data_IF_721686866127
#
_entry.id   IF_721686866127
#
_cell.length_a   1.000
_cell.length_b   1.000
_cell.length_c   1.000
_cell.angle_alpha   90.00
_cell.angle_beta   90.00
_cell.angle_gamma   90.00
#
_symmetry.space_group_name_H-M   'P 1'
#
loop_
_entity.id
_entity.type
_entity.pdbx_description
1 polymer ?
#
# COMPACT_ATOMS: atom_id res chain seq x y z
N UNK A 1 -8.41 0.09 19.27
CA UNK A 1 -7.73 0.01 18.10
C UNK A 1 -7.35 -1.36 17.82
N UNK A 2 -7.94 -2.09 16.77
CA UNK A 2 -7.71 -3.07 16.29
C UNK A 2 -6.75 -3.17 15.36
N UNK A 3 -5.69 -2.71 15.52
CA UNK A 3 -4.30 -3.65 15.40
C UNK A 3 -3.37 -4.50 15.11
N UNK A 4 -2.76 -5.40 14.58
CA UNK A 4 -2.12 -6.57 14.70
C UNK A 4 -1.38 -6.34 15.58
N UNK A 5 -0.71 -7.60 16.10
CA UNK A 5 -0.22 -7.57 17.31
C UNK A 5 1.36 -7.07 17.62
N UNK A 6 2.15 -6.79 16.44
CA UNK A 6 3.13 -5.83 16.50
C UNK A 6 2.83 -3.88 16.60
N UNK A 7 1.61 -3.57 15.33
CA UNK A 7 0.92 -2.35 15.83
C UNK A 7 0.94 -1.87 17.11
N UNK A 8 0.17 -2.77 18.32
CA UNK A 8 -0.48 -3.08 19.43
C UNK A 8 0.86 -2.75 20.35
N UNK A 9 1.65 -3.77 20.13
CA UNK A 9 2.90 -3.41 20.79
C UNK A 9 3.89 -2.19 20.92
N UNK A 10 3.78 -1.85 19.82
CA UNK A 10 4.54 -0.58 19.30
C UNK A 10 3.73 0.83 19.97
N UNK A 11 2.72 0.26 19.59
CA UNK A 11 2.04 1.57 20.30
C UNK A 11 1.69 1.64 21.98
N UNK A 12 1.84 0.35 22.89
CA UNK A 12 1.69 0.14 23.94
C UNK A 12 3.48 0.69 24.39
N UNK A 13 4.51 0.41 23.87
CA UNK A 13 5.48 1.07 24.40
C UNK A 13 6.03 2.23 23.87
N UNK A 14 5.49 3.04 23.20
CA UNK A 14 5.26 4.76 23.22
C UNK A 14 4.86 5.22 24.99
N UNK A 15 4.26 4.44 25.96
CA UNK A 15 3.74 4.66 27.27
C UNK A 15 4.35 3.80 28.44
N UNK A 16 4.69 2.47 27.95
CA UNK A 16 4.46 1.51 28.91
C UNK A 16 5.35 0.23 28.44
N UNK A 17 5.66 0.01 29.70
CA UNK A 17 6.72 -1.21 29.46
C UNK A 17 6.18 -2.84 29.79
N UNK A 18 5.09 -3.34 28.92
CA UNK A 18 4.65 -4.46 29.47
C UNK A 18 5.26 -5.77 29.50
N UNK A 19 5.60 -6.55 30.44
CA UNK A 19 6.02 -7.82 30.74
C UNK A 19 5.48 -8.72 29.81
N UNK A 20 6.36 -9.44 28.85
CA UNK A 20 5.86 -10.49 28.15
C UNK A 20 4.74 -9.90 27.18
N UNK A 21 5.06 -8.49 26.73
CA UNK A 21 3.83 -7.62 26.48
C UNK A 21 3.43 -8.45 24.56
N UNK A 22 4.24 -8.97 23.83
CA UNK A 22 3.99 -9.91 23.03
C UNK A 22 2.76 -10.91 22.73
N UNK A 23 2.74 -11.86 24.05
CA UNK A 23 2.21 -13.30 24.29
C UNK A 23 0.68 -12.25 24.87
N UNK A 24 0.95 -11.35 25.98
CA UNK A 24 -0.11 -10.53 26.45
C UNK A 24 -1.08 -10.21 25.24
N UNK A 25 -0.76 -9.41 24.06
CA UNK A 25 -1.67 -8.71 23.24
C UNK A 25 -1.96 -9.97 22.36
N UNK A 26 -1.66 -11.02 22.10
CA UNK A 26 -1.66 -11.79 21.26
C UNK A 26 -2.73 -12.88 21.82
N UNK A 27 -2.94 -12.81 23.01
CA UNK A 27 -4.02 -13.10 23.85
C UNK A 27 -5.30 -12.33 23.85
N UNK A 28 -5.39 -11.56 23.93
CA UNK A 28 -5.92 -10.44 23.73
C UNK A 28 -6.67 -10.49 22.42
N UNK A 29 -6.18 -10.21 21.70
CA UNK A 29 -6.70 -9.93 19.96
C UNK A 29 -6.93 -11.29 19.54
N UNK A 30 -6.83 -12.15 20.08
CA UNK A 30 -7.87 -13.82 20.00
C UNK A 30 -9.01 -13.58 20.47
N UNK A 31 -9.37 -13.06 21.28
CA UNK A 31 -10.57 -12.54 21.94
C UNK A 31 -11.17 -11.75 21.68
N UNK A 32 -10.51 -10.92 20.65
CA UNK A 32 -11.88 -9.59 20.33
C UNK A 32 -12.44 -10.23 18.98
N UNK A 33 -13.87 -10.46 19.03
CA UNK A 33 -14.75 -10.57 18.18
C UNK A 33 -14.42 -9.81 16.52
N UNK A 34 -14.42 -8.58 16.81
CA UNK A 34 -13.90 -7.68 15.53
C UNK A 34 -12.61 -7.91 14.87
N UNK A 35 -11.56 -8.40 15.67
CA UNK A 35 -10.32 -8.74 14.96
C UNK A 35 -10.46 -10.62 14.84
N UNK A 36 -11.57 -11.46 15.26
CA UNK A 36 -11.63 -13.05 14.87
C UNK A 36 -12.37 -12.63 13.29
N UNK A 37 -13.10 -12.19 13.51
CA UNK A 37 -14.23 -12.31 12.40
C UNK A 37 -13.97 -12.02 10.67
N UNK A 38 -12.29 -11.42 10.76
CA UNK A 38 -12.06 -10.87 9.93
C UNK A 38 -10.47 -11.83 9.81
N UNK A 39 -9.95 -12.23 10.11
CA UNK A 39 -8.78 -13.27 10.17
C UNK A 39 -8.95 -14.28 9.78
N UNK A 40 -8.97 -14.90 8.38
CA UNK A 40 -8.78 -16.61 7.83
C UNK A 40 -7.74 -17.33 8.43
N UNK A 41 -8.08 -18.74 8.59
CA UNK A 41 -6.94 -19.47 9.06
C UNK A 41 -6.40 -19.72 7.86
N UNK A 42 -5.01 -19.40 7.84
CA UNK A 42 -4.31 -19.54 6.90
C UNK A 42 -3.33 -20.94 6.76
N UNK A 43 -3.31 -21.75 6.01
CA UNK A 43 -2.97 -23.37 5.99
C UNK A 43 -0.98 -22.98 6.08
N UNK A 44 -0.18 -23.44 6.70
CA UNK A 44 1.13 -23.24 6.71
C UNK A 44 1.61 -23.55 5.21
N UNK A 45 2.10 -23.21 4.43
CA UNK A 45 2.85 -22.79 2.95
C UNK A 45 4.23 -23.59 3.11
N UNK A 46 4.64 -24.23 2.15
CA UNK A 46 5.98 -24.51 2.35
C UNK A 46 6.53 -23.24 1.52
N UNK A 47 7.53 -23.10 2.53
CA UNK A 47 8.53 -21.23 2.15
C UNK A 47 9.67 -22.27 1.23
N UNK A 48 9.71 -21.96 -0.32
CA UNK A 48 10.75 -21.85 -1.16
C UNK A 48 11.77 -21.23 -1.00
N UNK A 49 13.04 -20.62 -1.46
CA UNK A 49 14.12 -19.97 -1.40
C UNK A 49 13.48 -18.60 -1.85
N UNK A 50 14.02 -17.66 -1.09
CA UNK A 50 13.73 -16.40 -1.21
C UNK A 50 14.32 -15.55 -2.72
N UNK A 51 13.60 -15.11 -3.57
CA UNK A 51 13.79 -14.33 -4.73
C UNK A 51 15.46 -13.49 -4.90
N UNK A 52 16.31 -13.27 -5.47
CA UNK A 52 17.42 -12.06 -5.20
C UNK A 52 17.45 -11.13 -4.72
N UNK A 53 16.35 -10.29 -5.69
CA UNK A 53 15.29 -9.04 -5.46
C UNK A 53 15.02 -8.97 -3.88
N UNK A 54 15.51 -9.75 -3.43
CA UNK A 54 14.46 -9.66 -1.91
C UNK A 54 15.45 -9.76 -0.41
N UNK A 55 16.73 -10.02 -1.31
CA UNK A 55 18.02 -10.43 -0.68
C UNK A 55 19.54 -9.60 -1.22
N UNK A 56 19.01 -8.46 -2.16
CA UNK A 56 19.81 -7.62 -2.20
C UNK A 56 19.28 -6.00 -2.26
N UNK A 57 20.02 -5.38 -1.44
CA UNK A 57 19.45 -3.93 -0.87
C UNK A 57 19.47 -2.51 -1.78
N UNK A 58 18.11 -2.14 -2.36
CA UNK A 58 17.95 -1.60 -3.37
C UNK A 58 16.73 -0.16 -2.63
N UNK A 59 17.19 0.45 -3.24
CA UNK A 59 15.96 2.02 -2.65
C UNK A 59 14.50 1.46 -3.20
N UNK A 60 13.28 1.66 -2.24
CA UNK A 60 12.28 1.28 -2.25
C UNK A 60 11.85 1.56 -3.90
N UNK A 61 10.62 1.02 -3.71
CA UNK A 61 10.02 0.59 -5.40
C UNK A 61 11.10 0.55 -6.55
N UNK A 62 12.17 -0.10 -6.67
CA UNK A 62 13.31 -0.14 -7.75
C UNK A 62 12.34 -1.79 -8.15
N UNK A 63 12.14 -2.35 -7.08
CA UNK A 63 11.17 -3.40 -7.82
C UNK A 63 9.86 -3.82 -7.03
N UNK A 64 8.68 -3.51 -8.02
CA UNK A 64 7.44 -3.22 -7.63
C UNK A 64 6.96 -4.25 -7.95
N UNK A 65 5.64 -4.88 -6.93
CA UNK A 65 4.10 -5.40 -7.34
C UNK A 65 3.17 -5.08 -7.97
N UNK A 66 2.20 -5.17 -9.03
CA UNK A 66 0.94 -4.01 -9.16
C UNK A 66 0.12 -5.26 -9.01
N UNK A 67 -1.15 -3.99 -8.38
CA UNK A 67 -2.66 -4.74 -7.95
C UNK A 67 -3.40 -4.07 -8.00
N UNK A 68 -4.54 -4.24 -8.91
CA UNK A 68 -5.41 -3.43 -8.47
C UNK A 68 -6.69 -3.93 -7.33
N UNK A 69 -7.61 -2.84 -6.64
CA UNK A 69 -8.30 -3.19 -5.50
C UNK A 69 -9.41 -2.47 -5.74
N UNK A 70 -10.73 -3.13 -5.46
CA UNK A 70 -11.96 -2.94 -5.79
C UNK A 70 -12.67 -1.69 -6.64
N UNK A 71 -13.94 -1.89 -6.67
CA UNK A 71 -14.68 -0.60 -7.22
C UNK A 71 -14.99 -0.13 -6.36
N UNK A 72 -14.59 1.38 -6.12
CA UNK A 72 -15.10 2.04 -5.27
C UNK A 72 -16.53 3.03 -5.28
N UNK A 73 -17.73 3.15 -4.96
CA UNK A 73 -18.57 4.33 -5.53
C UNK A 73 -18.17 5.23 -4.98
N UNK A 74 -17.99 6.15 -5.87
CA UNK A 74 -17.78 7.54 -5.90
C UNK A 74 -18.84 8.70 -6.47
N UNK A 75 -18.94 9.82 -6.03
CA UNK A 75 -20.23 10.39 -6.50
C UNK A 75 -19.55 11.53 -7.45
N UNK A 76 -19.89 11.63 -8.09
CA UNK A 76 -19.49 12.41 -9.89
C UNK A 76 -20.43 13.85 -9.78
N UNK A 77 -21.73 14.04 -9.14
CA UNK A 77 -22.96 14.91 -8.84
C UNK A 77 -23.86 14.57 -7.96
N UNK A 78 -24.62 15.52 -7.46
CA UNK A 78 -25.98 15.21 -6.79
C UNK A 78 -26.32 14.02 -6.83
N UNK A 79 -26.49 13.36 -8.43
CA UNK A 79 -27.62 12.47 -8.96
C UNK A 79 -27.04 11.72 -9.38
N UNK A 80 -25.59 11.46 -9.35
CA UNK A 80 -25.16 10.67 -10.72
C UNK A 80 -23.52 9.88 -9.86
N UNK A 81 -23.43 8.79 -9.29
CA UNK A 81 -22.56 8.25 -9.03
C UNK A 81 -21.70 7.19 -10.12
N UNK A 82 -20.49 7.35 -9.61
CA UNK A 82 -19.69 6.18 -10.62
C UNK A 82 -18.76 5.16 -9.84
N UNK A 83 -17.66 4.64 -10.62
CA UNK A 83 -16.89 3.78 -10.12
C UNK A 83 -15.41 4.23 -10.05
N UNK A 84 -14.26 4.34 -8.87
CA UNK A 84 -12.80 4.05 -8.95
C UNK A 84 -12.83 2.83 -8.54
N UNK A 85 -11.32 3.18 -8.59
CA UNK A 85 -10.31 1.54 -8.55
C UNK A 85 -8.99 2.46 -7.71
N UNK A 86 -8.32 1.30 -7.20
CA UNK A 86 -7.31 1.66 -6.32
C UNK A 86 -6.21 0.69 -7.38
N UNK A 87 -5.03 1.79 -7.69
CA UNK A 87 -4.10 0.77 -8.26
C UNK A 87 -2.85 0.90 -6.66
N UNK A 88 -2.51 -0.43 -6.51
CA UNK A 88 -1.74 -0.19 -5.48
C UNK A 88 0.02 -1.13 -6.08
N UNK A 89 0.61 -0.21 -5.61
CA UNK A 89 1.99 -0.27 -5.68
C UNK A 89 2.83 -1.20 -4.76
N UNK A 90 3.14 -1.92 -5.10
CA UNK A 90 3.97 -2.77 -3.35
C UNK A 90 5.41 -2.93 -3.74
N UNK A 91 6.48 -2.35 -2.75
CA UNK A 91 7.80 -3.05 -2.58
C UNK A 91 8.39 -3.25 -1.31
N UNK A 92 8.43 -4.79 -1.16
CA UNK A 92 8.45 -5.64 0.16
C UNK A 92 7.56 -4.73 1.16
N UNK A 93 8.10 -4.30 2.06
CA UNK A 93 7.03 -3.65 3.29
C UNK A 93 6.39 -2.15 3.01
N UNK A 94 6.90 -1.57 1.87
CA UNK A 94 6.38 -0.20 1.10
C UNK A 94 5.01 -0.60 0.51
N UNK A 95 4.37 0.54 0.60
CA UNK A 95 2.89 0.82 -0.42
C UNK A 95 3.39 2.37 -0.82
N UNK A 96 2.21 2.39 -2.13
CA UNK A 96 2.33 3.05 -2.77
C UNK A 96 0.63 3.24 -3.48
N UNK A 97 -0.48 3.98 -3.12
CA UNK A 97 -1.63 4.02 -3.63
C UNK A 97 -2.14 5.33 -4.61
N UNK A 98 -2.85 4.93 -5.63
CA UNK A 98 -3.02 5.70 -6.38
C UNK A 98 -4.45 5.41 -7.25
N UNK A 99 -5.34 6.77 -7.09
CA UNK A 99 -6.99 6.56 -7.08
C UNK A 99 -6.54 6.38 -8.39
N UNK A 100 -7.34 5.63 -9.53
CA UNK A 100 -7.08 5.50 -10.90
C UNK A 100 -9.17 5.45 -11.40
N UNK A 101 -9.56 6.18 -12.33
CA UNK A 101 -11.00 6.47 -12.74
C UNK A 101 -11.59 5.55 -13.17
N UNK A 102 -10.52 4.42 -14.11
CA UNK A 102 -11.34 3.35 -14.54
C UNK A 102 -10.24 1.54 -15.00
N UNK A 103 -10.64 0.51 -15.16
CA UNK A 103 -9.17 -0.24 -15.27
C UNK A 103 -8.83 -0.22 -16.79
N UNK A 104 -8.86 0.85 -17.97
CA UNK A 104 -8.61 0.81 -18.54
C UNK A 104 -6.60 1.20 -18.92
N UNK A 105 -5.97 0.58 -20.08
CA UNK A 105 -4.92 1.00 -19.96
C UNK A 105 -3.70 2.27 -19.72
N UNK A 106 -4.68 3.20 -20.43
CA UNK A 106 -3.96 4.54 -20.22
C UNK A 106 -4.37 4.91 -18.92
N UNK A 107 -5.32 4.65 -17.85
CA UNK A 107 -5.63 4.89 -16.98
C UNK A 107 -4.78 4.77 -15.92
N UNK A 108 -4.12 3.41 -15.98
CA UNK A 108 -3.12 2.80 -15.97
C UNK A 108 -1.64 3.52 -15.85
N UNK A 109 -1.55 3.78 -17.32
CA UNK A 109 -0.19 4.19 -17.23
C UNK A 109 0.08 5.99 -16.83
N UNK A 110 -1.17 6.60 -16.68
CA UNK A 110 -1.02 7.57 -15.98
C UNK A 110 -1.00 7.77 -14.61
N UNK A 111 -1.28 6.72 -13.89
CA UNK A 111 -1.09 5.98 -12.67
C UNK A 111 0.49 5.72 -12.54
N UNK A 112 0.92 5.06 -13.32
CA UNK A 112 2.44 4.48 -12.90
C UNK A 112 3.28 5.91 -12.92
N UNK A 113 2.85 7.16 -14.15
CA UNK A 113 3.56 8.13 -14.70
C UNK A 113 3.53 8.94 -13.12
N UNK A 114 2.72 8.86 -12.34
CA UNK A 114 2.08 9.43 -10.84
C UNK A 114 3.02 9.27 -9.67
N UNK A 115 2.82 7.37 -9.98
CA UNK A 115 3.84 6.79 -9.19
C UNK A 115 5.67 7.06 -9.32
N UNK A 116 5.49 7.12 -10.68
CA UNK A 116 7.35 7.28 -10.68
C UNK A 116 7.69 8.70 -10.34
N UNK A 117 7.22 9.63 -10.90
CA UNK A 117 7.19 10.80 -10.53
C UNK A 117 7.54 11.19 -8.47
N UNK A 118 6.93 10.53 -7.68
CA UNK A 118 7.00 10.36 -6.36
C UNK A 118 7.61 10.02 -5.81
N UNK A 119 8.06 8.25 -6.58
CA UNK A 119 8.74 7.78 -6.22
C UNK A 119 10.23 6.95 -6.86
N UNK A 120 10.23 7.63 -8.09
CA UNK A 120 11.37 7.43 -8.83
C UNK A 120 10.83 6.08 -9.56
N UNK A 121 11.52 6.29 -10.87
CA UNK A 121 11.65 4.82 -11.67
C UNK A 121 11.91 3.68 -11.49
N UNK A 122 10.46 2.54 -11.09
CA UNK A 122 11.29 1.19 -11.22
C UNK A 122 12.20 0.69 -12.16
N UNK A 123 13.14 -0.47 -11.76
CA UNK A 123 13.54 -1.43 -12.82
C UNK A 123 12.45 -2.57 -13.14
N UNK A 124 11.92 -3.07 -12.25
CA UNK A 124 11.30 -3.80 -12.24
C UNK A 124 9.72 -3.87 -12.01
N UNK A 125 8.79 -4.11 -12.62
CA UNK A 125 7.09 -4.35 -12.44
C UNK A 125 7.19 -5.95 -12.32
N UNK A 126 5.97 -6.08 -11.56
CA UNK A 126 5.47 -7.47 -11.39
C UNK A 126 3.99 -7.33 -11.55
N UNK A 127 3.15 -8.07 -12.08
CA UNK A 127 1.80 -8.27 -12.41
C UNK A 127 1.41 -9.17 -12.63
N UNK A 128 -0.33 -9.26 -12.63
CA UNK A 128 -1.05 -10.36 -13.29
C UNK A 128 -1.24 -10.42 -14.52
N UNK A 129 -1.52 -10.93 -15.32
CA UNK A 129 -1.87 -11.00 -16.65
C UNK A 129 -3.23 -9.91 -16.67
N UNK A 130 -3.63 -8.87 -16.23
CA UNK A 130 -4.48 -8.42 -16.42
C UNK A 130 -4.49 -7.27 -18.11
N UNK A 131 -5.88 -7.21 -18.91
CA UNK A 131 -5.29 -6.75 -20.45
C UNK A 131 -5.19 -5.15 -20.26
N UNK A 132 -5.06 -4.96 -19.01
CA UNK A 132 -4.55 -3.53 -18.70
C UNK A 132 -3.27 -3.01 -18.69
N UNK A 133 -2.67 -4.23 -17.96
CA UNK A 133 -0.99 -4.44 -17.46
C UNK A 133 -0.48 -5.01 -19.14
N UNK A 134 -1.09 -6.02 -19.72
CA UNK A 134 -0.53 -6.55 -20.87
C UNK A 134 -0.08 -4.76 -22.00
N UNK A 135 -1.71 -4.66 -21.94
CA UNK A 135 -1.49 -2.95 -23.04
C UNK A 135 -0.88 -2.05 -22.37
N UNK A 136 -0.37 -1.78 -21.04
CA UNK A 136 0.71 -1.04 -20.22
C UNK A 136 2.32 -1.27 -21.08
N UNK A 137 2.20 -2.58 -20.60
CA UNK A 137 3.58 -2.97 -20.89
C UNK A 137 3.86 -2.78 -22.45
N UNK A 138 2.77 -2.96 -23.22
CA UNK A 138 2.99 -3.20 -25.14
C UNK A 138 3.63 -1.93 -25.32
N UNK A 139 2.48 -0.73 -24.68
CA UNK A 139 2.88 0.63 -24.66
C UNK A 139 4.57 0.55 -24.57
N UNK A 140 4.89 0.53 -23.23
CA UNK A 140 5.69 0.89 -22.77
C UNK A 140 7.23 0.52 -23.94
N UNK A 141 6.67 -0.85 -24.39
CA UNK A 141 8.14 -1.67 -25.44
C UNK A 141 7.75 -0.85 -26.37
N UNK A 142 7.02 -0.29 -27.23
CA UNK A 142 6.64 0.39 -28.35
C UNK A 142 7.49 2.10 -28.37
N UNK A 143 7.22 2.57 -26.99
CA UNK A 143 8.21 4.08 -26.81
C UNK A 143 9.23 3.34 -26.70
N UNK A 144 10.16 2.33 -25.99
CA UNK A 144 11.54 1.89 -26.12
C UNK A 144 11.98 2.02 -27.50
N UNK A 145 11.03 1.13 -28.06
CA UNK A 145 11.68 1.02 -29.61
C UNK A 145 11.75 1.93 -30.83
N UNK A 146 10.84 3.11 -30.10
CA UNK A 146 11.31 4.85 -30.44
C UNK A 146 12.42 5.43 -30.15
N UNK A 147 12.98 5.05 -29.10
CA UNK A 147 14.25 5.97 -28.56
C UNK A 147 15.19 4.96 -29.36
N UNK A 148 14.99 3.35 -29.26
CA UNK A 148 16.28 2.79 -30.01
C UNK A 148 16.62 3.43 -31.18
N UNK A 149 15.54 3.28 -32.26
CA UNK A 149 15.64 4.00 -33.71
C UNK A 149 16.40 4.94 -34.04
N UNK A 150 16.05 5.91 -32.76
CA UNK A 150 16.89 7.22 -33.08
C UNK A 150 18.41 8.20 -32.51
N UNK A 151 18.70 7.20 -31.58
CA UNK A 151 20.18 7.27 -31.30
C UNK A 151 20.86 6.08 -30.93
N UNK A 152 21.69 6.53 -32.76
CA UNK A 152 22.96 5.55 -31.72
C UNK A 152 24.15 5.24 -31.22
N UNK A 153 24.33 6.38 -30.25
CA UNK A 153 25.26 5.97 -29.52
C UNK A 153 24.74 6.50 -27.38
N UNK A 154 23.49 6.27 -27.66
CA UNK A 154 22.40 6.31 -25.97
C UNK A 154 22.45 4.82 -25.93
N UNK A 155 22.45 3.98 -26.05
CA UNK A 155 21.71 2.63 -26.33
C UNK A 155 21.95 1.81 -25.29
N UNK A 156 23.05 1.62 -24.25
CA UNK A 156 23.12 1.11 -23.12
C UNK A 156 22.54 1.50 -21.83
N UNK A 157 22.88 2.80 -21.69
CA UNK A 157 22.26 3.80 -20.97
C UNK A 157 20.74 3.82 -21.02
N UNK A 158 19.83 3.57 -21.71
CA UNK A 158 18.73 4.05 -21.88
C UNK A 158 17.65 2.49 -22.00
N UNK A 159 18.95 1.11 -22.39
CA UNK A 159 18.54 -0.31 -22.10
C UNK A 159 18.35 -0.06 -20.90
N UNK A 160 19.14 0.22 -20.06
CA UNK A 160 19.03 -0.07 -18.70
C UNK A 160 18.28 1.11 -18.37
N UNK A 161 17.93 1.60 -18.61
CA UNK A 161 16.83 2.60 -17.91
C UNK A 161 15.21 2.08 -18.38
N UNK A 162 14.97 1.02 -19.52
CA UNK A 162 13.92 0.06 -19.51
C UNK A 162 13.12 -0.04 -18.27
N UNK A 163 11.80 -0.58 -18.16
CA UNK A 163 11.18 -0.78 -17.28
C UNK A 163 11.15 -2.42 -17.58
N UNK A 164 11.59 -3.22 -16.75
CA UNK A 164 11.31 -4.58 -17.27
C UNK A 164 10.06 -5.21 -16.16
N UNK A 165 9.20 -5.95 -17.31
CA UNK A 165 7.95 -6.28 -17.08
C UNK A 165 7.57 -7.57 -17.07
N UNK A 166 7.58 -8.31 -15.74
CA UNK A 166 7.03 -9.47 -15.48
C UNK A 166 5.93 -10.12 -15.10
N UNK A 167 5.58 -10.80 -15.95
CA UNK A 167 3.68 -11.59 -15.59
C UNK A 167 3.89 -12.70 -14.71
N UNK A 168 3.20 -12.47 -12.98
CA UNK A 168 3.06 -13.61 -12.52
C UNK A 168 2.41 -14.84 -13.20
N UNK A 169 2.51 -15.95 -13.11
CA UNK A 169 1.79 -16.81 -13.91
C UNK A 169 0.82 -16.67 -12.42
N UNK A 170 -0.71 -17.18 -13.10
CA UNK A 170 -2.07 -17.50 -11.72
C UNK A 170 -1.73 -18.62 -10.97
N UNK A 171 -2.12 -18.13 -10.04
CA UNK A 171 -1.63 -19.11 -8.52
C UNK A 171 -0.44 -19.04 -7.78
N UNK A 172 0.96 -18.40 -8.33
CA UNK A 172 2.31 -18.13 -8.00
C UNK A 172 2.12 -17.86 -6.53
N UNK A 173 1.65 -18.16 -5.35
CA UNK A 173 1.80 -17.34 -3.75
C UNK A 173 2.85 -17.35 -3.13
N UNK A 174 4.18 -18.22 -4.32
CA UNK A 174 5.28 -18.54 -3.01
C UNK A 174 6.26 -16.69 -3.72
N UNK A 175 6.18 -16.08 -4.91
CA UNK A 175 6.56 -15.24 -5.75
C UNK A 175 5.99 -14.11 -5.00
N UNK A 176 4.65 -13.95 -5.25
CA UNK A 176 3.35 -12.68 -4.75
C UNK A 176 3.51 -12.34 -3.16
N UNK A 177 3.97 -13.71 -2.68
CA UNK A 177 3.03 -13.62 -0.87
C UNK A 177 3.37 -12.67 -0.09
N UNK A 178 4.59 -12.01 -0.56
CA UNK A 178 4.56 -10.84 0.48
C UNK A 178 3.89 -9.41 0.01
N UNK A 179 3.93 -9.25 -1.21
CA UNK A 179 3.32 -7.94 -1.68
C UNK A 179 1.52 -8.27 -1.81
N UNK A 180 1.43 -9.89 -1.80
CA UNK A 180 -0.54 -10.01 -1.50
C UNK A 180 -0.67 -10.18 -0.24
N UNK A 181 0.07 -10.00 1.21
CA UNK A 181 -0.22 -9.61 2.41
C UNK A 181 -0.10 -8.17 2.43
N UNK A 182 0.66 -7.74 1.99
CA UNK A 182 0.61 -5.89 1.90
C UNK A 182 -0.86 -5.51 1.73
N UNK A 183 -1.03 -6.01 0.21
CA UNK A 183 -2.56 -5.47 -0.64
C UNK A 183 -4.02 -5.95 0.39
N UNK A 184 -3.20 -7.22 0.45
CA UNK A 184 -4.87 -8.15 1.76
C UNK A 184 -4.62 -6.86 2.88
N UNK A 185 -3.65 -6.34 3.24
CA UNK A 185 -3.73 -5.28 4.78
C UNK A 185 -4.51 -4.22 4.19
N UNK A 186 -4.41 -3.70 2.94
CA UNK A 186 -4.41 -2.48 2.47
C UNK A 186 -6.17 -2.41 1.96
N UNK A 187 -6.77 -3.02 1.49
CA UNK A 187 -7.79 -4.06 0.74
C UNK A 187 -8.87 -3.91 2.14
N UNK A 188 -8.36 -4.67 3.03
CA UNK A 188 -9.21 -5.27 4.40
C UNK A 188 -9.33 -3.68 5.25
N UNK A 189 -8.66 -2.78 5.26
CA UNK A 189 -8.48 -1.99 5.83
C UNK A 189 -8.93 -0.77 5.01
N UNK A 190 -9.27 -0.49 4.05
CA UNK A 190 -10.06 0.08 2.72
C UNK A 190 -11.46 0.07 2.70
N UNK A 191 -11.99 -0.97 2.56
CA UNK A 191 -13.42 -1.84 2.97
C UNK A 191 -14.30 -1.53 4.57
N UNK A 192 -13.08 -1.42 5.92
CA UNK A 192 -13.70 -1.22 6.94
C UNK A 192 -13.87 0.07 7.08
N UNK A 193 -13.11 1.07 6.69
CA UNK A 193 -13.20 2.63 6.97
C UNK A 193 -14.08 3.45 5.68
N UNK A 194 -13.93 3.55 4.44
CA UNK A 194 -14.73 3.36 3.54
C UNK A 194 -16.34 3.04 3.45
N UNK A 195 -16.24 1.83 4.14
CA UNK A 195 -17.52 1.13 4.36
C UNK A 195 -18.86 1.52 2.99
N UNK A 196 -19.99 1.86 3.46
CA UNK A 196 -20.60 2.35 2.18
C UNK A 196 -20.80 4.03 1.91
N UNK A 197 -19.86 4.63 2.78
CA UNK A 197 -19.88 6.64 2.43
C UNK A 197 -19.46 6.54 0.38
N UNK A 198 -20.16 7.30 0.23
CA UNK A 198 -19.93 7.77 -1.05
C UNK A 198 -19.20 9.07 -0.99
N UNK A 199 -18.11 9.35 -1.24
CA UNK A 199 -16.66 10.13 -1.51
C UNK A 199 -16.62 10.63 -2.94
N UNK A 200 -16.72 11.79 -3.24
CA UNK A 200 -16.10 12.34 -4.34
C UNK A 200 -14.64 11.55 -4.99
N UNK A 201 -14.07 12.08 -5.90
CA UNK A 201 -12.72 11.66 -6.26
C UNK A 201 -11.79 12.10 -5.60
N UNK A 202 -11.81 13.19 -5.04
CA UNK A 202 -10.73 14.24 -4.57
C UNK A 202 -10.75 13.91 -2.70
N UNK A 203 -11.76 13.43 -2.14
CA UNK A 203 -12.06 13.06 -0.69
C UNK A 203 -11.42 11.59 -1.03
N UNK A 204 -11.73 10.90 -1.55
CA UNK A 204 -11.33 9.41 -1.92
C UNK A 204 -9.67 9.77 -2.06
N UNK A 205 -9.08 10.68 -2.60
CA UNK A 205 -7.59 10.92 -3.44
C UNK A 205 -6.89 10.94 -2.10
N UNK A 206 -7.47 11.80 -1.22
CA UNK A 206 -7.18 11.98 -0.14
C UNK A 206 -7.24 10.96 1.07
N UNK A 207 -8.39 10.16 1.36
CA UNK A 207 -8.31 8.86 2.19
C UNK A 207 -7.27 7.78 1.97
N UNK A 208 -6.92 7.65 0.56
CA UNK A 208 -6.01 7.08 0.23
C UNK A 208 -4.58 6.91 0.22
N UNK A 209 -4.43 8.56 0.49
CA UNK A 209 -2.50 9.05 0.88
C UNK A 209 -2.83 9.08 2.52
N UNK A 210 -3.48 9.54 3.41
CA UNK A 210 -4.14 8.79 4.45
C UNK A 210 -3.59 7.71 4.89
N UNK A 211 -4.03 6.43 4.48
CA UNK A 211 -4.10 5.33 4.23
C UNK A 211 -3.00 4.51 4.29
N UNK A 212 -1.75 5.23 2.96
CA UNK A 212 -0.58 5.51 2.44
C UNK A 212 0.18 5.45 3.89
N UNK A 213 0.10 6.31 4.47
CA UNK A 213 0.58 6.93 5.37
C UNK A 213 0.74 6.01 6.73
N UNK A 214 -0.70 5.55 6.84
CA UNK A 214 -0.75 4.47 7.90
C UNK A 214 -0.25 2.86 7.85
N UNK A 215 -0.03 2.67 6.39
CA UNK A 215 0.19 1.67 6.05
C UNK A 215 1.77 1.76 6.46
N UNK A 216 2.48 2.90 5.71
CA UNK A 216 4.06 2.90 5.56
C UNK A 216 4.57 3.11 7.44
N UNK A 217 3.44 3.57 8.22
CA UNK A 217 3.98 3.67 9.74
C UNK A 217 3.70 2.60 10.64
N UNK A 218 3.05 1.73 9.92
CA UNK A 218 3.22 0.15 10.96
C UNK A 218 4.17 -0.49 11.01
N UNK A 219 5.13 -0.70 12.29
CA UNK A 219 6.16 -1.14 12.93
C UNK A 219 6.44 -2.62 12.38
N UNK A 220 7.31 -2.63 11.97
CA UNK A 220 8.69 -3.64 11.32
C UNK A 220 8.88 -4.54 12.22
N UNK A 221 10.09 -3.84 12.78
CA UNK A 221 11.04 -4.05 14.48
C UNK A 221 11.58 -3.15 14.65
N UNK A 222 11.63 -3.62 16.09
CA UNK A 222 12.65 -2.70 16.47
C UNK A 222 13.50 -2.00 16.44
N UNK A 223 14.75 -1.20 16.06
CA UNK A 223 16.05 -1.30 16.09
C UNK A 223 16.95 -1.68 16.84
N UNK A 224 17.16 -1.36 17.67
CA UNK A 224 17.28 -1.97 19.48
C UNK A 224 16.37 -2.70 20.19
N UNK A 225 17.54 -3.20 21.19
CA UNK A 225 15.95 -3.98 22.19
C UNK A 225 17.09 -3.20 23.89
N UNK A 226 16.59 -1.82 23.70
CA UNK A 226 16.93 -0.80 24.59
C UNK A 226 15.58 -0.79 25.22
N UNK A 227 15.34 -0.82 26.87
CA UNK A 227 14.08 -0.02 27.64
C UNK A 227 14.05 1.21 27.31
N UNK A 228 15.09 2.50 26.72
CA UNK A 228 15.29 3.51 26.49
C UNK A 228 14.78 4.10 25.29
N UNK A 229 15.22 3.04 24.56
CA UNK A 229 14.96 3.21 23.02
C UNK A 229 13.62 2.87 22.41
N UNK A 230 12.87 3.89 22.18
CA UNK A 230 11.32 3.70 21.79
C UNK A 230 11.49 3.70 20.32
N UNK A 231 12.22 3.76 19.52
CA UNK A 231 12.36 4.00 17.76
C UNK A 231 11.95 2.25 17.52
N UNK A 232 11.26 2.31 16.12
CA UNK A 232 11.05 1.61 15.93
C UNK A 232 11.07 1.23 14.22
N UNK A 233 11.51 0.97 13.36
CA UNK A 233 11.61 0.71 11.84
C UNK A 233 10.28 0.71 11.14
N UNK A 234 10.15 1.44 10.38
CA UNK A 234 9.05 1.58 9.93
C UNK A 234 8.85 1.92 8.47
N UNK A 235 8.15 1.04 7.63
CA UNK A 235 8.72 1.28 6.16
C UNK A 235 8.47 2.33 5.70
N UNK A 236 7.85 3.75 5.78
CA UNK A 236 7.96 5.43 6.25
C UNK A 236 9.45 5.38 5.58
N UNK A 237 10.92 4.76 6.79
CA UNK A 237 11.98 5.02 6.81
C UNK A 237 13.14 4.98 5.80
N UNK A 238 11.93 3.72 5.11
CA UNK A 238 13.03 3.06 3.48
C UNK A 238 12.05 4.17 2.50
N UNK A 239 11.13 5.12 2.64
CA UNK A 239 11.04 6.01 1.33
C UNK A 239 11.12 7.38 1.67
N UNK A 240 11.29 7.85 3.34
CA UNK A 240 11.80 9.56 3.12
C UNK A 240 12.86 9.38 4.49
N UNK A 241 13.11 8.57 4.91
CA UNK A 241 14.51 8.41 6.00
C UNK A 241 13.51 8.44 7.18
N UNK A 242 12.44 9.09 7.30
CA UNK A 242 11.10 9.56 9.00
C UNK A 242 10.16 8.60 8.91
N UNK A 243 9.58 9.00 9.97
CA UNK A 243 8.03 9.06 9.99
C UNK A 243 6.99 9.97 9.24
N UNK A 244 6.28 8.93 8.29
CA UNK A 244 5.31 10.00 7.35
C UNK A 244 3.91 10.43 8.68
N UNK A 245 4.22 11.35 9.25
CA UNK A 245 4.04 12.44 9.92
C UNK A 245 3.13 13.15 9.29
N UNK A 246 1.07 13.73 9.20
CA UNK A 246 0.57 14.33 9.20
C UNK A 246 0.72 15.67 10.29
N UNK A 247 0.09 16.98 9.98
CA UNK A 247 -0.13 17.59 10.92
C UNK A 247 -1.05 17.39 11.72
N UNK A 248 -1.34 17.98 13.51
CA UNK A 248 -2.39 17.36 13.86
C UNK A 248 -3.68 17.58 14.09
N UNK A 249 -4.37 16.66 14.13
CA UNK A 249 -6.58 17.20 13.93
C UNK A 249 -6.76 16.55 15.32
N UNK A 250 -7.84 17.29 15.86
CA UNK A 250 -8.60 17.13 16.92
C UNK A 250 -8.96 15.90 16.72
N UNK A 251 -9.15 15.01 18.08
CA UNK A 251 -9.80 13.31 18.20
C UNK A 251 -11.14 13.51 17.86
N UNK A 252 -11.87 13.04 16.86
CA UNK A 252 -13.09 12.99 16.33
C UNK A 252 -13.60 11.32 16.29
N UNK A 253 -13.22 10.58 17.09
CA UNK A 253 -13.33 9.17 17.20
C UNK A 253 -14.60 9.37 17.86
N UNK A 254 -15.37 9.32 19.10
CA UNK A 254 -16.24 9.63 19.92
C UNK A 254 -17.56 10.89 19.11
N UNK A 255 -17.47 11.91 18.12
CA UNK A 255 -18.38 12.80 17.44
C UNK A 255 -19.24 11.64 16.29
N UNK A 256 -20.20 12.56 16.70
CA UNK A 256 -21.82 11.66 15.58
C UNK A 256 -21.17 12.00 14.14
N UNK A 257 -21.24 11.00 13.41
CA UNK A 257 -21.17 11.33 11.98
C UNK A 257 -21.79 12.26 11.53
N UNK A 258 -22.99 12.48 11.61
CA UNK A 258 -24.00 13.54 11.22
C UNK A 258 -23.64 14.72 12.19
N UNK A 259 -22.72 15.17 12.25
CA UNK A 259 -22.18 16.49 13.11
C UNK A 259 -21.20 16.91 12.83
N UNK A 260 -20.24 15.70 11.97
CA UNK A 260 -19.34 16.24 11.10
C UNK A 260 -19.73 17.11 9.94
N UNK A 261 -18.44 17.97 9.90
CA UNK A 261 -18.21 18.76 8.23
C UNK A 261 -17.76 17.70 7.44
N UNK A 262 -17.33 17.82 6.03
CA UNK A 262 -17.12 17.01 5.11
C UNK A 262 -15.67 16.57 5.23
N UNK A 263 -14.84 17.92 5.65
CA UNK A 263 -13.33 17.63 6.36
C UNK A 263 -13.20 16.95 7.72
N UNK A 264 -13.74 17.07 8.71
CA UNK A 264 -14.15 16.24 10.04
C UNK A 264 -14.34 14.70 9.40
N UNK A 265 -15.14 14.80 8.66
CA UNK A 265 -15.32 13.05 8.03
C UNK A 265 -14.37 12.47 7.95
N UNK A 266 -13.88 13.07 7.15
CA UNK A 266 -12.14 12.46 6.39
C UNK A 266 -11.04 12.12 7.81
N UNK A 267 -10.79 13.03 8.35
CA UNK A 267 -9.95 13.31 9.59
C UNK A 267 -10.43 12.00 10.51
N UNK A 268 -11.85 11.77 11.06
CA UNK A 268 -12.81 10.58 11.53
C UNK A 268 -12.40 9.28 11.17
N UNK A 269 -12.39 9.28 10.00
CA UNK A 269 -12.28 8.10 8.81
C UNK A 269 -10.60 7.54 8.99
N UNK A 270 -9.60 8.84 8.70
CA UNK A 270 -8.48 8.44 8.89
C UNK A 270 -8.19 7.45 10.60
N UNK A 271 -8.70 8.22 12.01
CA UNK A 271 -8.86 8.12 13.56
C UNK A 271 -9.42 6.50 13.13
N UNK A 272 -10.21 6.16 12.28
CA UNK A 272 -10.76 4.74 12.44
C UNK A 272 -10.27 3.48 12.02
N UNK A 273 -8.90 4.11 11.47
CA UNK A 273 -7.56 3.01 10.72
C UNK A 273 -6.81 2.15 11.89
#
# INVERSE_FOLDING_TARGET
MHMGPQGLLAHLRGRYWPLSGRQTIRRVLRKCIACFRVRPSEKPRLIGNLPKERVTPHRAFINSGINYAGSFPIKLSRNKTGKAYLCIFVCFSTAHLELVSDLITTAFLNALKRFMARRGRCANLFSDNGTNFIGANNELQALSRLMDEKRENIERFLADQAVQWHFIPAYSAHMGGLWEAVVKSAKTNLKRIIGNSLLTFEELSTIFAQIEAALNSRPLCLVFNDPHDYEVLIPGHFIIGEPLNSFPEPDLIEVLTNRLTRFQLLSQMRQNF
#
